data_IF_507605994426
#
_entry.id   IF_507605994426
#
_cell.length_a   1.000
_cell.length_b   1.000
_cell.length_c   1.000
_cell.angle_alpha   90.00
_cell.angle_beta   90.00
_cell.angle_gamma   90.00
#
_symmetry.space_group_name_H-M   'P 1'
#
loop_
_entity.id
_entity.type
_entity.pdbx_description
1 polymer ?
#
# COMPACT_ATOMS: atom_id res chain seq x y z
N UNK A 1 -8.18 -4.10 1.08
CA UNK A 1 -9.35 -3.62 -0.19
C UNK A 1 -8.95 -3.13 -1.04
N UNK A 2 -9.38 -2.88 -2.30
CA UNK A 2 -8.97 -1.83 -3.80
C UNK A 2 -10.08 -0.60 -3.39
N UNK A 3 -8.72 0.42 -3.11
CA UNK A 3 -9.69 1.62 -2.90
C UNK A 3 -10.77 1.99 -4.42
N UNK A 4 -10.15 1.34 -5.43
CA UNK A 4 -11.49 1.88 -6.59
C UNK A 4 -12.23 1.24 -6.29
N UNK A 5 -12.63 0.25 -5.68
CA UNK A 5 -14.05 -0.90 -5.12
C UNK A 5 -13.89 -1.88 -5.97
N UNK A 6 -13.15 -2.54 -7.03
CA UNK A 6 -12.99 -3.20 -7.88
C UNK A 6 -11.91 -3.71 -8.68
N UNK A 7 -11.73 -4.92 -9.02
CA UNK A 7 -10.79 -5.31 -9.85
C UNK A 7 -10.51 -4.86 -11.18
N UNK A 8 -9.61 -4.06 -11.79
CA UNK A 8 -9.75 -3.77 -13.20
C UNK A 8 -9.74 -4.38 -14.00
N UNK A 9 -10.56 -4.19 -15.39
CA UNK A 9 -10.50 -5.23 -16.62
C UNK A 9 -9.23 -4.94 -17.32
N UNK A 10 -9.13 -7.15 -17.88
CA UNK A 10 -7.73 -6.72 -19.34
C UNK A 10 -7.88 -5.13 -20.18
N UNK A 11 -8.86 -4.73 -20.30
CA UNK A 11 -8.75 -3.62 -21.01
C UNK A 11 -8.03 -2.36 -20.39
N UNK A 12 -8.08 -2.12 -18.97
CA UNK A 12 -8.05 -0.75 -18.58
C UNK A 12 -6.65 -0.82 -18.56
N UNK A 13 -5.98 -1.88 -18.23
CA UNK A 13 -4.71 -2.56 -18.21
C UNK A 13 -3.55 -2.39 -19.71
N UNK A 14 -4.42 -2.79 -20.70
CA UNK A 14 -4.31 -2.73 -22.11
C UNK A 14 -4.18 -1.11 -22.61
N UNK A 15 -4.86 -0.43 -22.19
CA UNK A 15 -5.38 1.22 -22.38
C UNK A 15 -3.92 1.74 -21.62
N UNK A 16 -3.64 1.68 -20.73
CA UNK A 16 -2.11 1.75 -19.90
C UNK A 16 -1.18 1.66 -20.89
N UNK A 17 -0.77 0.60 -21.29
CA UNK A 17 -0.02 0.32 -22.05
C UNK A 17 0.28 0.63 -23.27
N UNK A 18 -1.01 1.23 -23.74
CA UNK A 18 -1.13 1.52 -24.82
C UNK A 18 -0.68 2.87 -24.92
N UNK A 19 -1.02 3.64 -24.27
CA UNK A 19 -0.55 5.28 -23.37
C UNK A 19 0.65 5.09 -23.86
N UNK A 20 1.25 4.07 -22.77
CA UNK A 20 3.15 4.42 -23.26
C UNK A 20 3.67 3.54 -24.18
N UNK A 21 2.78 3.21 -24.55
CA UNK A 21 3.51 2.95 -26.55
C UNK A 21 3.43 3.70 -26.97
N UNK A 22 2.50 4.90 -27.16
CA UNK A 22 2.56 6.03 -27.77
C UNK A 22 3.48 7.28 -28.04
N UNK A 23 3.24 8.24 -28.95
CA UNK A 23 4.39 9.11 -28.92
C UNK A 23 3.63 10.20 -27.73
N UNK A 24 2.53 10.53 -27.41
CA UNK A 24 2.41 10.80 -26.08
C UNK A 24 3.28 10.55 -24.66
N UNK A 25 3.93 9.58 -24.73
CA UNK A 25 4.62 9.04 -23.50
C UNK A 25 5.90 9.22 -23.94
N UNK A 26 5.92 10.03 -25.01
CA UNK A 26 7.69 10.02 -25.62
C UNK A 26 9.14 10.08 -24.58
N UNK A 27 8.35 10.91 -23.25
CA UNK A 27 9.75 11.55 -22.33
C UNK A 27 9.33 10.86 -21.02
N UNK A 28 8.68 9.80 -21.01
CA UNK A 28 8.36 8.97 -19.89
C UNK A 28 9.59 7.67 -19.97
N UNK A 29 10.43 7.91 -19.10
CA UNK A 29 11.75 6.82 -19.65
C UNK A 29 12.40 6.70 -17.89
N UNK A 30 12.01 5.13 -17.30
CA UNK A 30 12.91 4.83 -16.33
C UNK A 30 11.75 4.53 -14.49
N UNK A 31 10.51 5.07 -15.63
CA UNK A 31 9.59 4.77 -14.50
C UNK A 31 8.97 3.16 -13.89
N UNK A 32 8.11 3.20 -13.06
CA UNK A 32 7.27 2.45 -13.07
C UNK A 32 5.94 2.84 -12.83
N UNK A 33 4.87 2.50 -13.67
CA UNK A 33 3.74 2.50 -13.07
C UNK A 33 3.03 1.46 -13.23
N UNK A 34 2.23 2.17 -11.58
CA UNK A 34 1.42 0.89 -11.14
C UNK A 34 0.19 0.95 -11.41
N UNK A 35 -0.69 0.43 -11.73
CA UNK A 35 -1.95 0.29 -12.47
C UNK A 35 -2.76 -0.83 -11.06
N UNK A 36 -3.61 -0.91 -10.09
CA UNK A 36 -3.95 -1.03 -9.32
C UNK A 36 -4.94 -0.80 -8.40
N UNK A 37 -5.54 0.33 -9.18
CA UNK A 37 -7.11 0.45 -8.11
C UNK A 37 -6.74 1.52 -7.06
N UNK A 38 -5.36 1.74 -6.93
CA UNK A 38 -4.98 2.89 -5.51
C UNK A 38 -4.25 1.69 -4.62
N UNK A 39 -4.56 0.53 -4.75
CA UNK A 39 -3.66 -0.83 -3.85
C UNK A 39 -2.65 -0.55 -3.24
N UNK A 40 -1.83 0.03 -4.13
CA UNK A 40 -0.12 0.23 -3.53
C UNK A 40 -0.44 1.09 -2.66
N UNK A 41 -0.85 2.50 -2.67
CA UNK A 41 -1.13 3.69 -1.89
C UNK A 41 -1.86 3.56 -1.06
N UNK A 42 -3.25 2.83 -0.65
CA UNK A 42 -3.78 2.77 0.63
C UNK A 42 -3.99 1.49 1.10
N UNK A 43 -2.96 0.52 0.36
CA UNK A 43 -3.26 -0.77 0.94
C UNK A 43 -2.19 -1.08 2.14
N UNK A 44 -2.16 0.14 2.98
CA UNK A 44 -1.92 -0.23 4.37
C UNK A 44 -3.17 -1.03 4.77
N UNK A 45 -3.26 -2.58 4.56
CA UNK A 45 -4.18 -3.82 5.13
C UNK A 45 -3.68 -3.67 6.86
N UNK A 46 -4.88 -3.08 7.01
CA UNK A 46 -5.25 -3.13 8.34
C UNK A 46 -4.57 -2.49 9.28
N UNK A 47 -4.73 -1.42 9.92
CA UNK A 47 -3.98 -0.93 11.09
C UNK A 47 -4.17 -1.72 12.71
N UNK A 48 -3.74 -2.72 12.74
CA UNK A 48 -3.77 -3.59 13.63
C UNK A 48 -4.49 -2.94 14.90
N UNK A 49 -5.59 -3.62 15.48
CA UNK A 49 -6.51 -3.22 16.40
C UNK A 49 -5.63 -2.23 17.49
N UNK A 50 -4.18 -2.35 17.83
CA UNK A 50 -3.58 -1.94 18.91
C UNK A 50 -3.06 -0.70 18.72
N UNK A 51 -2.83 -0.18 17.29
CA UNK A 51 -2.42 1.16 16.53
C UNK A 51 -3.49 1.75 16.14
N UNK A 52 -5.20 1.60 16.32
CA UNK A 52 -6.14 2.16 16.41
C UNK A 52 -6.44 2.71 17.30
N UNK A 53 -5.97 1.89 18.79
CA UNK A 53 -6.13 2.92 20.22
C UNK A 53 -5.32 3.37 20.26
N UNK A 54 -4.96 4.77 20.54
CA UNK A 54 -4.30 5.69 21.28
C UNK A 54 -4.06 6.68 20.42
N UNK A 55 -4.57 7.77 21.47
CA UNK A 55 -4.01 8.53 22.61
C UNK A 55 -4.96 9.35 23.30
N UNK A 56 -5.37 8.40 24.40
CA UNK A 56 -6.65 9.49 25.79
C UNK A 56 -5.86 8.75 26.89
N UNK A 57 -4.96 8.44 27.31
CA UNK A 57 -4.53 8.31 29.01
C UNK A 57 -2.81 8.20 29.16
N UNK A 58 -2.53 9.40 29.55
CA UNK A 58 -1.88 9.29 31.08
C UNK A 58 -0.57 8.27 31.11
N UNK A 59 0.39 8.49 31.41
CA UNK A 59 1.47 7.97 31.95
C UNK A 59 1.83 7.03 33.03
N UNK A 60 1.95 5.88 33.12
CA UNK A 60 3.15 5.03 33.98
C UNK A 60 3.88 3.67 33.65
N UNK A 61 4.78 3.95 33.36
CA UNK A 61 5.98 2.69 33.68
C UNK A 61 5.32 1.84 32.89
N UNK A 62 6.76 0.96 32.45
CA UNK A 62 7.24 -0.25 31.96
C UNK A 62 6.96 -1.54 32.97
N UNK A 63 7.45 -2.61 32.26
CA UNK A 63 8.27 -3.48 33.16
C UNK A 63 9.33 -4.03 31.88
N UNK A 64 10.17 -4.91 32.55
CA UNK A 64 11.52 -5.71 31.73
C UNK A 64 11.30 -7.15 31.44
N UNK A 65 12.31 -7.36 30.93
CA UNK A 65 11.53 -9.26 30.67
C UNK A 65 11.29 -10.03 29.43
N UNK A 66 11.95 -10.51 28.65
CA UNK A 66 12.93 -11.47 29.39
C UNK A 66 13.30 -12.04 28.02
N UNK A 67 15.07 -12.02 27.33
CA UNK A 67 15.64 -12.73 27.01
C UNK A 67 15.04 -14.40 27.10
N UNK A 68 14.70 -15.36 26.15
CA UNK A 68 15.06 -16.54 25.76
C UNK A 68 15.19 -16.45 23.80
N UNK A 69 15.50 -17.38 23.09
CA UNK A 69 16.86 -18.59 23.34
C UNK A 69 16.04 -19.49 22.57
N UNK A 70 16.77 -19.43 21.10
CA UNK A 70 17.05 -21.01 20.55
C UNK A 70 16.32 -21.95 20.40
N UNK A 71 14.87 -22.11 19.14
CA UNK A 71 15.77 -23.94 18.39
C UNK A 71 15.24 -23.52 16.65
#
# INVERSE_FOLDING_TARGET
EIPMGRMATPEEIAATVLFLASDDAAYITGQTIVVDGGWSVLGIHERPDWLRASPSSAGADGPAGSQTGTS
#
